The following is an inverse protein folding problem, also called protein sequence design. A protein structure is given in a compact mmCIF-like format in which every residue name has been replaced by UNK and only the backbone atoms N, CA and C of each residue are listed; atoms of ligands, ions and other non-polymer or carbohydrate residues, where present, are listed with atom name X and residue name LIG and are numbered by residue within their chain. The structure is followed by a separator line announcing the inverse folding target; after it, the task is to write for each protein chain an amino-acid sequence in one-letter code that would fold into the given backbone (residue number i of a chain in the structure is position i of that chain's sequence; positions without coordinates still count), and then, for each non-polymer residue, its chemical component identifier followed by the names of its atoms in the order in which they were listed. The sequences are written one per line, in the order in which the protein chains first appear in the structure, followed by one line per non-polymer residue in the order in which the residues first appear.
data_IF_863170986654
#
_entry.id   IF_863170986654
#
_cell.length_a   1.000
_cell.length_b   1.000
_cell.length_c   1.000
_cell.angle_alpha   90.00
_cell.angle_beta   90.00
_cell.angle_gamma   90.00
#
_symmetry.space_group_name_H-M   'P 1'
#
loop_
_entity.id
_entity.type
_entity.pdbx_description
1 polymer ?
#
# COMPACT_ATOMS: atom_id res chain seq x y z
N UNK A 1 11.65 19.65 -12.99
CA UNK A 1 12.19 18.25 -12.84
C UNK A 1 10.77 17.52 -12.71
N UNK A 2 10.18 16.19 -13.57
CA UNK A 2 8.92 15.82 -13.42
C UNK A 2 9.02 15.13 -11.86
N UNK A 3 8.41 15.10 -11.17
CA UNK A 3 9.20 14.30 -10.13
C UNK A 3 7.94 13.00 -10.49
N UNK A 4 8.46 11.97 -10.22
CA UNK A 4 7.91 10.84 -11.32
C UNK A 4 7.57 9.81 -9.75
N UNK A 5 6.15 9.74 -9.69
CA UNK A 5 5.43 9.22 -8.82
C UNK A 5 6.04 8.03 -7.92
N UNK A 6 6.15 7.73 -6.71
CA UNK A 6 6.48 6.61 -6.10
C UNK A 6 5.69 4.86 -6.61
N UNK A 7 6.28 4.31 -6.97
CA UNK A 7 5.57 3.01 -7.35
C UNK A 7 5.71 2.30 -6.11
N UNK A 8 4.15 1.14 -6.07
CA UNK A 8 4.18 0.66 -4.86
C UNK A 8 4.97 -0.76 -5.53
N UNK A 9 5.39 -0.88 -4.18
CA UNK A 9 6.89 -2.02 -4.33
C UNK A 9 5.34 -3.34 -3.24
N UNK A 10 5.85 -4.66 -3.78
CA UNK A 10 5.56 -6.01 -2.76
C UNK A 10 5.95 -5.70 -1.00
N UNK A 11 6.98 -4.64 -1.00
CA UNK A 11 7.67 -4.34 0.58
C UNK A 11 6.41 -3.93 1.37
N UNK A 12 5.70 -2.78 0.32
CA UNK A 12 4.82 -1.74 0.84
C UNK A 12 3.65 -2.68 0.74
N UNK A 13 3.49 -3.71 0.51
CA UNK A 13 2.02 -4.55 0.68
C UNK A 13 2.38 -5.46 1.68
N UNK A 14 3.71 -6.38 1.89
CA UNK A 14 4.19 -7.44 3.26
C UNK A 14 4.20 -6.08 4.42
N UNK A 15 4.52 -5.18 4.21
CA UNK A 15 4.27 -4.26 6.00
C UNK A 15 3.00 -4.27 6.28
N UNK A 16 1.99 -4.19 5.75
CA UNK A 16 0.85 -4.09 6.26
C UNK A 16 0.64 -5.43 6.66
N UNK A 17 1.20 -6.28 6.49
CA UNK A 17 0.62 -8.06 6.74
C UNK A 17 1.59 -8.07 7.94
N UNK A 18 2.68 -7.26 8.30
CA UNK A 18 3.34 -7.38 9.83
C UNK A 18 3.10 -7.31 10.49
N UNK A 19 3.21 -8.28 12.08
CA UNK A 19 3.08 -7.73 13.38
C UNK A 19 3.62 -6.34 13.84
N UNK A 20 3.35 -5.49 14.31
CA UNK A 20 3.75 -4.07 14.85
C UNK A 20 4.65 -4.69 15.94
N UNK A 21 5.33 -4.09 16.39
CA UNK A 21 6.57 -4.06 18.14
C UNK A 21 5.00 -3.85 18.62
N UNK A 22 5.05 -4.11 19.94
CA UNK A 22 4.58 -3.93 21.16
C UNK A 22 4.12 -2.46 21.69
N UNK A 23 3.07 -1.43 21.69
CA UNK A 23 3.34 0.01 21.99
C UNK A 23 3.00 0.53 20.61
N UNK A 24 3.26 0.18 18.93
CA UNK A 24 2.64 0.64 18.04
C UNK A 24 1.52 0.48 17.62
N UNK A 25 0.88 1.10 17.32
CA UNK A 25 -0.53 1.54 16.51
C UNK A 25 -0.16 0.12 15.54
N UNK A 26 -1.53 -0.64 15.51
CA UNK A 26 -1.62 -1.14 13.86
C UNK A 26 -1.44 -0.99 12.54
N UNK A 27 -0.44 -1.01 11.67
CA UNK A 27 -1.02 -0.72 10.38
C UNK A 27 -1.57 -1.14 9.56
N UNK A 28 -2.91 -0.62 9.23
CA UNK A 28 -3.72 -1.23 8.43
C UNK A 28 -4.19 -0.21 7.09
N UNK A 29 -3.52 0.81 7.15
CA UNK A 29 -3.86 1.46 5.81
C UNK A 29 -2.23 2.23 5.30
N UNK A 30 -2.07 1.99 3.69
CA UNK A 30 -0.77 2.43 3.24
C UNK A 30 -1.54 3.59 2.49
N UNK A 31 -1.15 4.91 2.96
CA UNK A 31 -1.39 6.22 1.80
C UNK A 31 -0.13 6.55 1.33
N UNK A 32 -0.67 7.36 0.52
CA UNK A 32 0.55 8.57 -0.65
C UNK A 32 -0.18 10.14 -0.22
N UNK A 33 0.75 10.97 -0.07
CA UNK A 33 0.89 12.16 0.31
C UNK A 33 1.81 12.56 -0.53
N UNK A 34 1.78 13.58 -1.19
CA UNK A 34 3.03 14.55 -2.03
C UNK A 34 4.04 13.80 -2.51
N UNK A 35 3.67 12.20 -3.30
CA UNK A 35 4.73 11.49 -4.01
C UNK A 35 5.03 10.42 -2.58
N UNK A 36 5.48 10.45 -1.84
CA UNK A 36 5.60 9.62 -0.47
C UNK A 36 4.87 8.67 -0.04
N UNK A 37 4.89 7.44 0.01
CA UNK A 37 3.73 6.20 0.98
C UNK A 37 4.29 6.66 1.96
N UNK A 38 3.14 6.23 3.25
CA UNK A 38 3.02 6.26 4.76
C UNK A 38 2.00 5.15 5.05
N UNK A 39 2.78 4.54 6.48
CA UNK A 39 1.50 3.77 6.81
C UNK A 39 0.66 4.35 8.02
N UNK A 40 -0.35 4.06 8.60
CA UNK A 40 -0.83 4.33 9.21
C UNK A 40 -2.02 3.26 9.34
N UNK A 41 -3.20 4.27 10.71
CA UNK A 41 -4.27 3.80 11.21
C UNK A 41 -5.49 4.27 9.91
N UNK A 42 -6.61 3.91 10.03
CA UNK A 42 -7.73 4.58 8.96
C UNK A 42 -8.30 5.77 9.93
N UNK A 43 -7.86 6.27 11.38
CA UNK A 43 -8.51 7.21 12.44
C UNK A 43 -7.55 8.69 11.81
N UNK A 44 -6.26 8.05 11.60
CA UNK A 44 -5.07 8.86 11.10
C UNK A 44 -5.91 9.80 9.65
N UNK A 45 -6.12 8.60 8.79
CA UNK A 45 -7.24 9.56 7.23
C UNK A 45 -7.85 10.13 7.92
N UNK A 46 -8.70 9.89 8.91
CA UNK A 46 -9.93 10.72 8.93
C UNK A 46 -9.94 11.83 9.88
N UNK A 47 -8.78 11.92 10.20
CA UNK A 47 -8.45 13.00 10.78
C UNK A 47 -7.33 14.40 9.96
N UNK A 48 -7.80 13.68 8.62
CA UNK A 48 -7.23 14.87 7.70
C UNK A 48 -5.38 14.89 8.01
N UNK A 49 -5.03 13.64 8.30
CA UNK A 49 -3.41 13.70 8.14
C UNK A 49 -2.94 13.41 7.36
N UNK A 50 -3.61 12.72 6.57
CA UNK A 50 -3.30 12.12 5.03
C UNK A 50 -4.09 12.03 3.96
N UNK A 51 -3.89 12.11 2.87
CA UNK A 51 -4.81 12.52 1.68
C UNK A 51 -5.22 11.46 0.91
N UNK A 52 -4.78 10.05 1.27
CA UNK A 52 -4.97 9.18 0.20
C UNK A 52 -4.82 8.10 0.48
N UNK A 53 -5.78 6.88 0.49
CA UNK A 53 -5.38 5.59 0.84
C UNK A 53 -5.41 4.71 -0.35
N UNK A 54 -4.20 4.08 -0.76
CA UNK A 54 -3.59 3.12 -1.52
C UNK A 54 -4.12 1.79 -1.17
N UNK A 55 -3.93 1.09 -0.11
CA UNK A 55 -3.80 0.05 0.30
C UNK A 55 -4.26 -0.20 1.44
N UNK A 56 -5.32 -1.34 1.96
CA UNK A 56 -5.15 -1.42 3.08
C UNK A 56 -4.93 -2.83 3.46
N UNK A 57 -4.89 -3.27 4.90
CA UNK A 57 -4.84 -4.48 5.53
C UNK A 57 -5.90 -5.98 4.74
N UNK A 58 -6.92 -4.98 5.22
CA UNK A 58 -7.79 -5.91 4.46
C UNK A 58 -8.09 -6.11 2.98
N UNK A 59 -8.41 -5.09 2.16
CA UNK A 59 -8.06 -5.71 0.93
C UNK A 59 -7.20 -6.47 0.60
N UNK A 60 -5.56 -6.76 1.51
CA UNK A 60 -4.75 -7.97 1.20
C UNK A 60 -5.56 -9.38 1.90
N UNK A 61 -6.42 -9.00 2.74
CA UNK A 61 -7.01 -9.92 3.16
C UNK A 61 -7.71 -10.43 2.30
N UNK A 62 -8.33 -9.85 1.66
CA UNK A 62 -9.95 -9.96 0.90
C UNK A 62 -9.21 -10.74 -0.81
N UNK A 63 -8.08 -10.49 -1.07
CA UNK A 63 -7.22 -11.02 -1.76
C UNK A 63 -6.75 -12.72 -1.70
N UNK A 64 -6.94 -12.63 -0.57
CA UNK A 64 -6.21 -13.71 0.09
C UNK A 64 -4.52 -13.79 -0.19
N UNK A 65 -3.92 -12.83 -0.16
CA UNK A 65 -2.55 -12.68 0.47
C UNK A 65 -2.05 -12.77 2.01
N UNK A 66 -1.44 -13.39 1.81
CA UNK A 66 -0.85 -13.84 3.94
C UNK A 66 0.40 -13.84 3.33
N UNK A 67 1.05 -13.72 4.88
CA UNK A 67 2.78 -13.81 4.99
C UNK A 67 2.94 -15.41 5.85
N UNK A 68 3.57 -16.08 5.60
CA UNK A 68 3.89 -17.00 6.35
C UNK A 68 4.53 -16.76 7.86
N UNK A 69 3.83 -17.05 8.97
CA UNK A 69 4.27 -16.87 10.41
C UNK A 69 5.44 -16.91 10.63
N UNK A 70 6.34 -15.80 11.49
CA UNK A 70 7.83 -16.13 11.81
C UNK A 70 8.77 -15.61 10.86
N UNK A 71 8.19 -15.36 9.56
CA UNK A 71 9.45 -15.83 8.32
C UNK A 71 9.63 -14.29 7.95
N UNK A 72 9.37 -13.26 8.88
CA UNK A 72 9.34 -11.64 8.44
C UNK A 72 9.38 -11.30 7.45
N UNK A 73 7.80 -11.71 6.58
CA UNK A 73 7.49 -11.31 4.85
C UNK A 73 7.40 -12.54 4.17
N UNK A 74 7.83 -13.42 4.18
CA UNK A 74 7.77 -14.43 3.49
C UNK A 74 6.55 -14.77 3.42
N UNK A 75 5.69 -14.62 1.40
CA UNK A 75 4.84 -15.16 0.91
C UNK A 75 4.36 -16.01 0.98
N UNK A 76 2.89 -16.94 1.45
CA UNK A 76 2.55 -17.87 1.78
C UNK A 76 2.41 -18.27 -0.28
N UNK A 77 2.43 -19.76 -0.20
CA UNK A 77 2.11 -20.05 -1.79
C UNK A 77 0.93 -19.69 -2.57
N UNK A 78 1.16 -19.81 -3.99
CA UNK A 78 0.69 -19.13 -4.45
C UNK A 78 0.28 -17.32 -4.29
N UNK A 79 0.63 -16.60 -2.98
CA UNK A 79 0.24 -15.21 -3.00
C UNK A 79 1.05 -14.32 -3.69
N UNK A 80 2.53 -14.57 -4.27
CA UNK A 80 3.04 -13.78 -4.92
C UNK A 80 2.69 -13.55 -6.28
N UNK A 81 2.13 -14.55 -7.45
CA UNK A 81 1.39 -13.89 -8.53
C UNK A 81 0.28 -13.13 -8.15
N UNK A 82 -0.59 -13.41 -7.32
CA UNK A 82 -1.96 -12.39 -6.85
C UNK A 82 -1.37 -11.06 -6.41
N UNK A 83 -0.53 -11.33 -5.37
CA UNK A 83 -0.04 -9.80 -5.06
C UNK A 83 0.80 -9.21 -6.21
N UNK A 84 1.66 -9.91 -7.05
CA UNK A 84 2.39 -8.79 -8.40
C UNK A 84 0.70 -8.40 -9.29
N UNK A 85 -0.10 -9.10 -9.64
CA UNK A 85 -1.43 -8.74 -10.03
C UNK A 85 -1.88 -7.37 -10.00
N UNK A 86 -2.09 -7.38 -8.21
CA UNK A 86 -2.72 -6.21 -7.54
C UNK A 86 -1.63 -5.39 -7.32
N UNK A 87 -0.77 -5.45 -7.33
CA UNK A 87 0.15 -4.49 -7.72
C UNK A 87 0.23 -3.82 -9.00
N UNK A 88 0.32 -4.62 -10.10
CA UNK A 88 0.44 -4.15 -11.09
C UNK A 88 -1.02 -2.97 -11.40
N UNK A 89 -2.14 -3.39 -10.93
CA UNK A 89 -3.55 -2.61 -11.34
C UNK A 89 -3.01 -0.80 -10.29
N UNK A 90 -2.84 -1.80 -9.43
CA UNK A 90 -2.24 -0.05 -8.36
C UNK A 90 -1.57 0.25 -8.95
N UNK A 91 -0.48 0.27 -9.64
CA UNK A 91 0.33 1.18 -10.29
C UNK A 91 0.29 1.95 -11.22
N UNK A 92 -0.72 0.93 -12.80
CA UNK A 92 -1.26 1.65 -13.63
C UNK A 92 -2.70 2.54 -13.29
N UNK A 93 -3.39 2.21 -12.02
CA UNK A 93 -3.84 2.95 -11.87
C UNK A 93 -3.47 4.79 -11.65
N UNK A 94 -2.80 4.30 -10.35
CA UNK A 94 -1.67 5.61 -10.44
C UNK A 94 -0.52 6.45 -10.82
N UNK A 95 -0.55 5.63 -11.88
CA UNK A 95 -0.01 6.39 -13.35
C UNK A 95 -0.88 7.03 -13.88
N UNK A 96 -2.46 6.16 -14.50
CA UNK A 96 -3.43 7.50 -14.75
C UNK A 96 -3.84 8.27 -14.07
N UNK A 97 -4.21 8.52 -13.04
CA UNK A 97 -4.08 9.73 -12.35
C UNK A 97 -2.97 10.82 -12.17
N UNK A 98 -1.66 10.05 -12.45
CA UNK A 98 -0.89 10.97 -12.33
C UNK A 98 -0.55 11.72 -13.59
N UNK A 99 -1.41 11.33 -14.84
CA UNK A 99 -1.64 11.82 -16.17
C UNK A 99 -2.18 12.83 -16.62
N UNK A 100 -3.80 12.44 -15.69
CA UNK A 100 -4.85 13.72 -15.19
C UNK A 100 -4.86 14.51 -14.36
N UNK A 101 -3.72 14.57 -13.35
CA UNK A 101 -3.01 15.59 -12.59
C UNK A 101 -2.15 16.58 -13.35
N UNK A 102 -1.63 16.01 -14.39
CA UNK A 102 -0.49 16.89 -15.17
C UNK A 102 -0.95 17.65 -15.89
N UNK A 103 -2.07 17.31 -16.74
CA UNK A 103 -2.96 17.84 -17.57
C UNK A 103 -3.03 19.41 -17.34
N UNK A 104 -2.74 20.40 -18.12
CA UNK A 104 -2.94 21.97 -17.38
C UNK A 104 -4.46 21.80 -17.83
N UNK A 105 -5.45 22.53 -17.58
CA UNK A 105 -6.40 22.56 -18.16
C UNK A 105 -6.61 24.18 -18.90
#
# INVERSE_FOLDING_TARGET
MTARWPRLTRAHAIVLLLPRPAGQPERTVLTLTEGSFSYGTPQAVLDGQTRRIILTRAELADAEIRVLPGTGGRLAPGCRARLDQLLGYLNAWLADEQQVAGTPR
#
